data_IF_529609244801
#
_entry.id   IF_529609244801
#
_cell.length_a   1.000
_cell.length_b   1.000
_cell.length_c   1.000
_cell.angle_alpha   90.00
_cell.angle_beta   90.00
_cell.angle_gamma   90.00
#
_symmetry.space_group_name_H-M   'P 1'
#
loop_
_entity.id
_entity.type
_entity.pdbx_description
1 polymer ?
#
# COMPACT_ATOMS: atom_id res chain seq x y z
N UNK A 1 1.22 0.70 -21.05
CA UNK A 1 0.96 1.24 -19.85
C UNK A 1 1.10 0.81 -18.50
N UNK A 2 1.74 1.16 -17.37
CA UNK A 2 1.59 0.47 -15.74
C UNK A 2 0.98 0.64 -15.56
N UNK A 3 -0.44 0.03 -15.13
CA UNK A 3 -1.37 -0.31 -14.26
C UNK A 3 -1.57 -0.17 -12.91
N UNK A 4 -0.77 0.76 -12.80
CA UNK A 4 -0.28 1.47 -11.21
C UNK A 4 -0.91 0.69 -10.26
N UNK A 5 -1.13 -0.69 -10.00
CA UNK A 5 -2.22 -1.10 -8.85
C UNK A 5 -1.05 -1.65 -7.76
N UNK A 6 -1.49 -1.45 -6.97
CA UNK A 6 -0.77 -1.42 -5.16
C UNK A 6 -1.54 -3.15 -4.83
N UNK A 7 -0.56 -3.52 -4.47
CA UNK A 7 -0.72 -5.08 -4.29
C UNK A 7 -0.26 -5.11 -2.65
N UNK A 8 -0.95 -5.74 -1.73
CA UNK A 8 -0.34 -6.25 -0.86
C UNK A 8 0.41 -7.20 -0.57
N UNK A 9 1.89 -7.43 -0.57
CA UNK A 9 2.74 -8.27 -0.03
C UNK A 9 3.11 -8.82 0.98
N UNK A 10 2.17 -9.80 1.49
CA UNK A 10 2.57 -10.38 2.84
C UNK A 10 2.96 -11.51 2.69
N UNK A 11 3.87 -12.03 2.21
CA UNK A 11 4.65 -13.25 2.25
C UNK A 11 6.25 -12.29 2.04
N UNK A 12 6.19 -10.99 1.20
CA UNK A 12 7.75 -10.57 1.51
C UNK A 12 8.31 -10.72 -0.15
N UNK A 13 7.59 -11.51 -0.63
CA UNK A 13 8.38 -12.24 -1.91
C UNK A 13 8.29 -11.81 -3.15
N UNK A 14 7.15 -10.56 -3.52
CA UNK A 14 7.07 -9.94 -4.90
C UNK A 14 8.17 -9.30 -5.52
N UNK A 15 8.45 -9.51 -7.11
CA UNK A 15 9.41 -9.08 -6.90
C UNK A 15 8.85 -7.37 -7.34
N UNK A 16 9.68 -6.53 -7.52
CA UNK A 16 10.11 -4.91 -7.82
C UNK A 16 10.17 -4.07 -6.49
N UNK A 17 9.66 -2.77 -6.69
CA UNK A 17 9.96 -2.09 -5.58
C UNK A 17 8.83 -2.02 -4.52
N UNK A 18 8.93 -1.96 -3.15
CA UNK A 18 7.65 -2.38 -2.02
C UNK A 18 7.53 -1.16 -1.21
N UNK A 19 7.00 -0.52 -0.25
CA UNK A 19 6.50 0.18 0.55
C UNK A 19 6.03 -0.39 2.07
N UNK A 20 6.90 -0.31 2.92
CA UNK A 20 6.27 -0.60 4.05
C UNK A 20 5.23 0.56 4.90
N UNK A 21 4.25 -0.02 5.76
CA UNK A 21 3.40 0.41 6.39
C UNK A 21 2.98 -0.33 7.80
N UNK A 22 2.33 0.50 9.07
CA UNK A 22 2.35 -0.05 10.00
C UNK A 22 0.91 -0.92 9.65
N UNK A 23 0.72 -1.94 10.54
CA UNK A 23 -0.94 -2.30 10.32
C UNK A 23 -2.12 -1.52 11.09
N UNK A 24 -1.48 -0.23 10.90
CA UNK A 24 -2.24 1.05 11.74
C UNK A 24 -3.51 1.88 10.28
N UNK A 25 -4.90 1.53 10.45
CA UNK A 25 -5.28 2.36 9.21
C UNK A 25 -5.43 3.89 9.30
N UNK A 26 -4.58 4.58 10.96
CA UNK A 26 -3.87 6.01 10.84
C UNK A 26 -2.91 6.20 9.99
N UNK A 27 -2.13 5.35 10.06
CA UNK A 27 -0.72 5.63 9.07
C UNK A 27 -1.30 4.72 7.83
N UNK A 28 -2.13 4.72 7.19
CA UNK A 28 -2.38 4.23 5.45
C UNK A 28 -2.79 6.13 5.38
N UNK A 29 -3.52 6.69 5.93
CA UNK A 29 -4.39 7.51 5.88
C UNK A 29 -3.44 9.05 6.00
N UNK A 30 -2.42 8.93 6.56
CA UNK A 30 -1.11 9.39 5.98
C UNK A 30 -0.19 9.82 5.05
N UNK A 31 -0.66 8.01 4.92
CA UNK A 31 0.92 8.07 3.51
C UNK A 31 -0.25 8.40 2.25
N UNK A 32 -1.87 8.07 2.24
CA UNK A 32 -2.32 8.57 1.43
C UNK A 32 -2.04 10.01 1.24
N UNK A 33 -2.89 10.73 2.10
CA UNK A 33 -2.73 12.10 2.07
C UNK A 33 -1.25 12.71 1.73
N UNK A 34 0.26 12.00 2.24
CA UNK A 34 1.26 12.61 1.77
C UNK A 34 1.59 11.90 0.54
N UNK A 35 0.81 10.99 -0.10
CA UNK A 35 1.48 10.56 -1.36
C UNK A 35 2.41 9.80 -1.63
N UNK A 36 2.83 8.72 -0.06
CA UNK A 36 4.17 7.64 0.57
C UNK A 36 4.23 7.05 -0.73
N UNK A 37 3.30 6.31 -0.96
CA UNK A 37 3.43 5.24 -2.21
C UNK A 37 3.50 5.84 -3.44
N UNK A 38 3.38 7.00 -4.16
CA UNK A 38 3.73 7.21 -5.64
C UNK A 38 5.01 7.48 -5.20
N UNK A 39 5.42 8.17 -4.31
CA UNK A 39 6.94 8.32 -4.02
C UNK A 39 7.90 7.54 -4.08
N UNK A 40 7.66 6.35 -2.98
CA UNK A 40 8.22 5.12 -2.53
C UNK A 40 8.63 4.55 -4.13
N UNK A 41 7.57 3.77 -4.59
CA UNK A 41 7.31 2.85 -5.78
C UNK A 41 7.68 3.94 -7.27
N UNK A 42 8.26 5.32 -7.01
CA UNK A 42 8.37 6.11 -8.46
C UNK A 42 7.77 5.65 -9.52
N UNK A 43 5.81 5.51 -9.34
CA UNK A 43 5.36 5.63 -10.40
C UNK A 43 4.67 7.14 -10.17
N UNK A 44 4.49 7.64 -11.21
CA UNK A 44 3.66 8.92 -12.04
C UNK A 44 2.30 8.84 -11.34
N UNK A 45 1.62 9.14 -10.90
CA UNK A 45 0.15 9.76 -10.68
C UNK A 45 -0.49 8.75 -9.52
N UNK A 46 -1.35 9.04 -9.65
CA UNK A 46 -2.56 8.72 -7.96
C UNK A 46 -2.62 7.31 -8.00
N UNK A 47 -2.22 6.30 -6.99
CA UNK A 47 -2.35 4.68 -6.66
C UNK A 47 -3.09 4.83 -6.17
N UNK A 48 -4.37 3.72 -6.92
CA UNK A 48 -5.49 3.19 -5.64
C UNK A 48 -4.73 2.38 -4.43
N UNK A 49 -5.46 3.03 -3.34
CA UNK A 49 -4.65 2.02 -2.46
C UNK A 49 -5.73 1.19 -1.72
N UNK A 50 -6.75 1.34 -2.62
CA UNK A 50 -8.19 0.47 -1.63
C UNK A 50 -7.66 -1.10 -1.58
N UNK A 51 -6.47 -1.37 -1.98
CA UNK A 51 -6.47 -2.87 -1.90
C UNK A 51 -5.80 -2.72 -0.73
N UNK A 52 -5.14 -2.01 -0.05
CA UNK A 52 -4.17 -1.78 0.97
C UNK A 52 -5.04 -1.91 2.09
N UNK A 53 -6.18 -0.59 1.84
CA UNK A 53 -7.16 -0.83 3.16
C UNK A 53 -7.92 -2.04 3.31
N UNK A 54 -8.07 -2.32 2.54
CA UNK A 54 -9.13 -3.83 2.72
C UNK A 54 -7.89 -5.27 3.00
N UNK A 55 -7.22 -4.84 2.68
CA UNK A 55 -5.67 -6.04 3.35
C UNK A 55 -5.92 -5.64 4.62
N UNK A 56 -5.40 -4.56 5.35
CA UNK A 56 -5.17 -3.98 6.63
C UNK A 56 -6.51 -4.03 7.35
N UNK A 57 -7.51 -4.19 7.31
CA UNK A 57 -9.12 -4.38 7.74
C UNK A 57 -8.64 -6.16 7.96
N UNK A 58 -8.42 -6.75 7.12
CA UNK A 58 -8.59 -8.25 6.90
C UNK A 58 -7.33 -8.49 8.46
N UNK A 59 -6.02 -8.25 8.03
CA UNK A 59 -4.52 -8.42 9.00
C UNK A 59 -5.60 -8.12 10.60
N UNK A 60 -6.29 -6.88 10.71
CA UNK A 60 -6.83 -6.29 11.53
C UNK A 60 -7.94 -7.29 12.63
N UNK A 61 -8.58 -7.97 11.80
CA UNK A 61 -9.45 -9.05 11.89
C UNK A 61 -9.05 -10.46 12.74
N UNK A 62 -8.08 -10.60 11.83
CA UNK A 62 -6.96 -12.08 12.45
C UNK A 62 -6.27 -11.58 13.84
N UNK A 63 -7.07 -11.11 14.72
CA UNK A 63 -6.57 -11.04 16.21
C UNK A 63 -6.72 -12.16 17.63
#
# INVERSE_FOLDING_TARGET
MAHGELVVDERRRLPGRGAWLHRDPACLVKAERKRAFPRALRVPGPLDTSAVRAALERLATEE
#
